data_IF_403312953668
#
_entry.id   IF_403312953668
#
_cell.length_a   1.000
_cell.length_b   1.000
_cell.length_c   1.000
_cell.angle_alpha   90.00
_cell.angle_beta   90.00
_cell.angle_gamma   90.00
#
_symmetry.space_group_name_H-M   'P 1'
#
loop_
_entity.id
_entity.type
_entity.pdbx_description
1 polymer ?
#
# COMPACT_ATOMS: atom_id res chain seq x y z
N UNK A 1 -25.01 1.73 -4.90
CA UNK A 1 -25.94 0.86 -4.77
C UNK A 1 -25.04 -0.64 -4.14
N UNK A 2 -24.45 -0.63 -4.04
CA UNK A 2 -23.26 -1.90 -3.85
C UNK A 2 -22.50 -1.46 -2.27
N UNK A 3 -22.61 -0.18 -1.96
CA UNK A 3 -21.74 0.50 -0.94
C UNK A 3 -22.64 0.69 0.17
N UNK A 4 -24.32 0.78 -0.24
CA UNK A 4 -25.12 0.90 1.14
C UNK A 4 -25.13 -0.51 1.63
N UNK A 5 -25.56 -0.99 1.12
CA UNK A 5 -25.90 -2.70 1.31
C UNK A 5 -24.60 -3.30 2.17
N UNK A 6 -23.91 -3.07 1.75
CA UNK A 6 -22.32 -2.99 2.71
C UNK A 6 -22.55 -2.53 4.66
N UNK A 7 -22.86 -1.83 4.98
CA UNK A 7 -22.66 -0.90 5.36
C UNK A 7 -23.66 -1.23 6.87
N UNK A 8 -25.11 -2.04 6.61
CA UNK A 8 -26.23 -2.68 7.55
C UNK A 8 -25.72 -3.73 8.14
N UNK A 9 -24.95 -4.36 7.85
CA UNK A 9 -24.88 -5.83 8.45
C UNK A 9 -23.88 -6.01 9.82
N UNK A 10 -23.67 -6.18 10.70
CA UNK A 10 -22.45 -6.51 11.61
C UNK A 10 -22.01 -7.76 10.99
N UNK A 11 -22.42 -8.99 10.53
CA UNK A 11 -21.47 -9.71 10.16
C UNK A 11 -20.87 -9.70 8.65
N UNK A 12 -20.70 -8.72 8.55
CA UNK A 12 -19.68 -7.99 7.03
C UNK A 12 -18.97 -9.22 6.62
N UNK A 13 -19.61 -10.00 5.32
CA UNK A 13 -18.82 -10.48 4.26
C UNK A 13 -18.25 -9.81 3.30
N UNK A 14 -17.74 -8.87 3.63
CA UNK A 14 -16.95 -7.99 2.51
C UNK A 14 -16.35 -9.28 1.77
N UNK A 15 -16.29 -8.98 0.32
CA UNK A 15 -15.44 -9.84 -0.55
C UNK A 15 -14.08 -9.29 -0.63
N UNK A 16 -12.97 -10.05 -0.03
CA UNK A 16 -11.66 -10.26 0.18
C UNK A 16 -11.27 -9.40 -1.39
N UNK A 17 -10.54 -8.52 -1.62
CA UNK A 17 -10.02 -7.96 -3.00
C UNK A 17 -8.61 -8.93 -3.63
N UNK A 18 -8.59 -9.50 -4.67
CA UNK A 18 -7.46 -10.17 -5.01
C UNK A 18 -6.56 -9.37 -6.26
N UNK A 19 -5.56 -10.01 -6.30
CA UNK A 19 -4.99 -9.19 -7.36
C UNK A 19 -5.69 -9.41 -9.05
N UNK A 20 -5.37 -8.35 -9.50
CA UNK A 20 -6.28 -8.10 -10.97
C UNK A 20 -6.99 -7.85 -10.64
N UNK A 21 -8.24 -7.62 -9.52
CA UNK A 21 -9.62 -6.90 -8.95
C UNK A 21 -9.13 -5.64 -9.30
N UNK A 22 -10.67 -4.87 -9.58
CA UNK A 22 -10.87 -3.30 -9.22
C UNK A 22 -10.95 -3.08 -7.88
N UNK A 23 -10.31 -2.30 -6.97
CA UNK A 23 -10.73 -1.90 -5.68
C UNK A 23 -11.87 -0.82 -5.56
N UNK A 24 -12.91 -1.03 -4.55
CA UNK A 24 -13.83 -0.38 -4.51
C UNK A 24 -13.88 0.88 -4.21
N UNK A 25 -14.28 1.72 -4.14
CA UNK A 25 -14.70 3.21 -3.67
C UNK A 25 -15.08 3.42 -2.09
N UNK A 26 -14.05 3.78 -1.45
CA UNK A 26 -14.00 3.99 -0.09
C UNK A 26 -14.03 5.57 0.43
N UNK A 27 -14.58 5.97 1.63
CA UNK A 27 -14.44 6.85 2.08
C UNK A 27 -13.30 6.48 2.75
N UNK A 28 -12.14 7.93 3.11
CA UNK A 28 -10.81 7.56 3.86
C UNK A 28 -11.04 9.08 4.81
N UNK A 29 -11.07 8.77 6.06
CA UNK A 29 -10.87 9.61 7.02
C UNK A 29 -9.31 9.37 7.18
N UNK A 30 -9.06 10.62 7.10
CA UNK A 30 -6.94 10.65 7.42
C UNK A 30 -6.81 11.66 8.32
N UNK A 31 -5.87 11.84 9.22
CA UNK A 31 -4.85 12.93 9.48
C UNK A 31 -3.82 13.21 8.46
N UNK A 32 -3.47 14.19 7.94
CA UNK A 32 -2.21 14.63 7.31
C UNK A 32 -1.18 16.09 8.01
N UNK A 33 0.00 14.96 8.66
CA UNK A 33 0.85 15.70 9.52
C UNK A 33 1.19 16.63 8.43
N UNK A 34 1.61 16.97 7.43
CA UNK A 34 1.53 18.05 6.60
C UNK A 34 1.08 19.18 6.82
N UNK A 35 -0.30 19.10 6.37
CA UNK A 35 -0.89 20.08 6.94
C UNK A 35 -1.24 20.34 8.34
N UNK A 36 -1.51 19.52 9.21
CA UNK A 36 -1.68 19.33 11.05
C UNK A 36 -3.04 19.03 10.71
N UNK A 37 -3.91 18.97 9.68
CA UNK A 37 -5.48 18.80 10.34
C UNK A 37 -5.84 17.37 9.03
N UNK A 38 -7.12 17.20 9.60
CA UNK A 38 -8.00 15.84 8.96
C UNK A 38 -8.32 16.27 7.82
N UNK A 39 -7.94 15.23 6.77
CA UNK A 39 -8.57 15.22 5.58
C UNK A 39 -9.41 14.27 5.08
N UNK A 40 -10.85 14.33 4.47
CA UNK A 40 -11.71 13.59 4.02
C UNK A 40 -11.47 13.04 2.79
N UNK A 41 -11.34 12.20 2.36
CA UNK A 41 -10.95 11.77 0.46
C UNK A 41 -11.56 10.37 0.23
N UNK A 42 -11.94 10.19 -1.04
CA UNK A 42 -12.29 9.29 -1.24
C UNK A 42 -11.44 8.46 -1.77
N UNK A 43 -10.99 6.82 -2.30
CA UNK A 43 -10.50 5.91 -3.36
C UNK A 43 -10.52 6.61 -4.25
N UNK A 44 -11.51 7.10 -5.07
CA UNK A 44 -11.91 7.77 -6.46
C UNK A 44 -10.97 9.50 -6.46
N UNK A 45 -10.75 9.88 -5.52
CA UNK A 45 -9.87 11.10 -5.31
C UNK A 45 -8.55 10.61 -6.24
N UNK A 46 -7.85 9.50 -6.01
CA UNK A 46 -6.74 9.07 -6.49
C UNK A 46 -6.55 8.34 -7.62
N UNK A 47 -7.98 8.51 -8.68
CA UNK A 47 -8.17 8.21 -10.29
C UNK A 47 -6.81 8.92 -11.09
N UNK A 48 -5.79 7.89 -11.86
CA UNK A 48 -4.68 8.14 -12.51
C UNK A 48 -3.45 8.24 -11.83
N UNK A 49 -3.47 7.49 -10.62
CA UNK A 49 -2.59 7.63 -9.18
C UNK A 49 -1.81 6.00 -9.30
N UNK A 50 -0.61 5.94 -8.91
CA UNK A 50 -0.54 4.68 -8.36
C UNK A 50 -0.93 5.06 -6.71
N UNK A 51 -1.57 4.22 -6.11
CA UNK A 51 -1.51 4.25 -4.96
C UNK A 51 -1.17 3.19 -3.79
N UNK A 52 -0.29 3.97 -2.98
CA UNK A 52 0.33 2.69 -1.94
C UNK A 52 -0.58 3.06 0.00
N UNK A 53 -0.90 1.86 0.23
CA UNK A 53 -1.75 1.88 1.45
C UNK A 53 -0.87 0.94 2.15
N UNK A 54 -0.07 1.68 3.29
CA UNK A 54 0.81 0.48 4.36
C UNK A 54 -0.02 0.60 5.50
N UNK A 55 -0.64 -0.50 5.78
CA UNK A 55 -1.52 -0.95 6.95
C UNK A 55 -0.55 -1.37 7.96
N UNK A 56 -0.67 -1.08 9.60
CA UNK A 56 0.39 -1.34 10.31
C UNK A 56 -0.94 -1.87 11.54
N UNK A 57 -0.23 -2.32 12.53
CA UNK A 57 -1.28 -2.75 13.68
C UNK A 57 -1.83 -1.89 14.69
N UNK A 58 -0.85 -0.89 14.83
CA UNK A 58 -1.52 0.12 16.03
C UNK A 58 -0.24 1.59 16.00
N UNK A 59 -1.17 2.49 16.45
CA UNK A 59 -0.06 3.54 17.21
C UNK A 59 0.59 3.02 18.39
N UNK A 60 1.80 3.89 19.30
CA UNK A 60 2.28 3.81 20.26
C UNK A 60 2.91 2.58 20.47
N UNK A 61 3.23 1.49 19.14
CA UNK A 61 3.95 0.34 19.45
C UNK A 61 5.13 0.70 18.81
N UNK A 62 5.88 -0.24 18.49
CA UNK A 62 7.47 -0.58 18.85
C UNK A 62 7.76 -0.89 17.68
N UNK A 63 7.50 -1.58 16.40
CA UNK A 63 8.05 -1.93 14.96
C UNK A 63 7.23 -0.96 14.27
N UNK A 64 5.88 -0.33 14.43
CA UNK A 64 5.05 0.54 13.51
C UNK A 64 5.88 1.83 13.15
N UNK A 65 6.27 2.56 14.59
CA UNK A 65 7.32 3.56 13.99
C UNK A 65 8.58 3.50 12.89
N UNK A 66 9.22 2.25 13.28
CA UNK A 66 10.29 2.01 12.21
C UNK A 66 9.93 1.96 11.09
N UNK A 67 8.80 0.96 10.94
CA UNK A 67 8.64 1.07 9.32
C UNK A 67 7.76 2.46 8.35
N UNK A 68 6.52 3.35 9.46
CA UNK A 68 6.70 4.38 9.01
C UNK A 68 7.94 5.39 8.98
N UNK A 69 8.70 5.77 9.87
CA UNK A 69 9.73 5.85 9.57
C UNK A 69 10.98 5.62 8.22
N UNK A 70 11.02 4.43 8.07
CA UNK A 70 11.85 4.05 6.65
C UNK A 70 10.78 4.27 5.36
N UNK A 71 9.88 3.64 5.57
CA UNK A 71 8.84 4.57 4.40
C UNK A 71 9.29 5.91 4.34
N UNK A 72 9.28 6.83 4.92
CA UNK A 72 9.05 8.60 5.47
C UNK A 72 10.65 8.65 4.64
N UNK A 73 11.75 7.84 4.89
CA UNK A 73 13.25 8.32 4.18
C UNK A 73 13.03 7.71 3.17
N UNK A 74 12.00 7.07 2.11
CA UNK A 74 11.97 7.18 0.48
C UNK A 74 11.04 8.06 0.08
N UNK A 75 10.63 8.46 0.43
CA UNK A 75 9.48 8.81 -0.14
C UNK A 75 10.10 9.98 -1.00
N UNK A 76 11.60 10.97 -0.91
CA UNK A 76 12.29 11.40 -2.24
C UNK A 76 11.95 10.46 -3.26
N UNK A 77 12.74 9.48 -3.30
CA UNK A 77 12.41 7.89 -3.95
C UNK A 77 11.19 7.85 -4.85
N UNK A 78 10.16 7.43 -4.08
CA UNK A 78 8.72 7.31 -4.46
C UNK A 78 7.85 8.66 -5.09
N UNK A 79 8.50 10.13 -4.78
CA UNK A 79 8.36 11.25 -5.45
C UNK A 79 8.81 10.99 -7.16
N UNK A 80 10.40 10.60 -6.94
CA UNK A 80 11.26 10.57 -8.12
C UNK A 80 9.91 9.63 -9.22
N UNK A 81 9.42 8.91 -8.86
CA UNK A 81 8.66 7.87 -9.87
C UNK A 81 7.68 8.56 -10.37
N UNK A 82 6.93 9.72 -10.11
CA UNK A 82 5.80 10.54 -10.74
C UNK A 82 4.54 9.65 -10.44
N UNK A 83 3.44 10.56 -10.35
CA UNK A 83 2.29 10.40 -10.07
C UNK A 83 1.77 8.90 -8.92
N UNK A 84 2.52 8.95 -8.14
CA UNK A 84 2.32 7.88 -6.99
C UNK A 84 2.46 8.84 -5.67
N UNK A 85 0.88 8.26 -5.06
CA UNK A 85 0.81 8.28 -3.69
C UNK A 85 0.59 7.50 -2.39
N UNK A 86 0.73 7.97 -1.42
CA UNK A 86 1.46 6.76 -0.09
C UNK A 86 0.46 6.99 1.25
N UNK A 87 0.09 6.24 1.75
CA UNK A 87 -0.90 6.30 2.88
C UNK A 87 -0.25 5.65 3.83
N UNK A 88 -0.46 5.46 5.24
CA UNK A 88 -0.10 5.16 6.19
C UNK A 88 -1.76 4.49 6.71
N UNK A 89 -2.05 3.25 6.94
CA UNK A 89 -3.60 2.92 7.41
C UNK A 89 -3.48 1.81 8.91
N UNK A 90 -4.09 2.46 9.93
CA UNK A 90 -4.56 1.82 11.02
C UNK A 90 -6.01 1.20 11.53
N UNK A 91 -6.21 0.88 12.56
CA UNK A 91 -7.43 1.12 13.00
C UNK A 91 -7.96 2.14 14.31
N UNK A 92 -6.66 3.13 14.20
CA UNK A 92 -6.65 4.07 15.46
C UNK A 92 -7.48 5.04 14.57
N UNK A 93 -7.67 6.07 15.51
CA UNK A 93 -8.44 7.27 14.98
C UNK A 93 -7.29 8.43 14.62
N UNK A 94 -7.90 9.04 13.73
CA UNK A 94 -7.41 10.14 13.45
C UNK A 94 -6.45 11.09 14.55
N UNK A 95 -6.88 11.19 16.03
CA UNK A 95 -6.64 11.77 16.80
C UNK A 95 -5.15 11.09 17.76
N UNK A 96 -5.57 9.93 17.30
CA UNK A 96 -3.94 8.70 17.70
C UNK A 96 -3.10 8.82 16.89
N UNK A 97 -2.92 8.92 15.73
CA UNK A 97 -2.58 9.40 14.91
C UNK A 97 -1.30 10.70 14.82
N UNK A 98 -2.20 11.92 15.01
CA UNK A 98 -2.19 13.14 15.48
C UNK A 98 -0.72 13.25 16.71
N UNK A 99 -1.61 12.76 17.72
CA UNK A 99 -0.69 12.34 19.13
C UNK A 99 0.06 11.40 18.65
N UNK A 100 0.54 10.32 18.11
CA UNK A 100 1.28 9.98 18.08
C UNK A 100 2.43 10.44 17.57
N UNK A 101 2.25 10.65 16.25
CA UNK A 101 3.17 12.09 15.26
C UNK A 101 3.71 12.70 16.23
N UNK A 102 2.79 13.57 16.74
CA UNK A 102 3.66 14.42 17.76
C UNK A 102 4.63 14.29 19.04
N UNK A 103 4.63 12.64 19.25
CA UNK A 103 5.33 12.40 20.49
C UNK A 103 6.03 11.55 19.93
N UNK A 104 6.07 10.89 18.58
CA UNK A 104 6.95 9.79 18.63
C UNK A 104 8.41 10.86 17.43
N UNK A 105 9.44 10.72 18.16
CA UNK A 105 10.44 11.34 17.48
C UNK A 105 11.27 10.84 16.47
N UNK A 106 10.49 9.36 15.78
CA UNK A 106 11.07 8.75 14.70
C UNK A 106 9.96 9.31 13.57
N UNK A 107 8.51 9.88 13.99
CA UNK A 107 7.82 10.00 13.22
C UNK A 107 7.85 11.81 12.82
N UNK A 108 8.72 12.44 13.35
CA UNK A 108 9.00 13.62 13.03
C UNK A 108 9.25 13.86 11.84
N UNK A 109 8.53 15.16 10.70
CA UNK A 109 8.53 14.91 9.67
C UNK A 109 7.70 14.50 8.56
N UNK A 110 6.94 13.60 9.00
CA UNK A 110 6.13 12.40 8.07
C UNK A 110 5.72 13.19 6.91
N UNK A 111 5.64 12.38 5.68
CA UNK A 111 5.20 13.40 4.62
C UNK A 111 4.08 12.82 3.70
N UNK A 112 3.40 12.05 4.56
CA UNK A 112 2.48 11.35 3.75
C UNK A 112 0.92 11.31 4.89
N UNK A 113 -0.42 11.34 4.42
CA UNK A 113 -1.46 11.22 5.19
C UNK A 113 -1.84 9.67 6.13
N UNK A 114 -2.43 9.39 7.12
CA UNK A 114 -2.50 7.95 7.97
C UNK A 114 -3.80 7.83 8.06
N UNK A 115 -4.56 6.81 7.33
CA UNK A 115 -6.21 6.58 7.28
C UNK A 115 -6.60 6.06 8.91
N UNK A 116 -7.60 6.80 9.52
CA UNK A 116 -8.22 5.95 10.44
C UNK A 116 -9.21 4.94 9.69
N UNK A 117 -9.25 3.62 9.58
CA UNK A 117 -10.22 2.78 9.73
C UNK A 117 -10.51 2.11 10.88
N UNK A 118 -11.07 2.87 11.51
CA UNK A 118 -11.53 3.05 12.71
C UNK A 118 -12.74 2.14 12.66
N UNK A 119 -13.62 2.10 11.69
CA UNK A 119 -14.39 1.34 11.53
C UNK A 119 -14.23 -0.48 10.72
N UNK A 120 -13.30 -0.79 10.57
CA UNK A 120 -12.34 -2.24 9.78
C UNK A 120 -12.89 -2.12 8.80
N UNK A 121 -13.36 -1.50 7.93
CA UNK A 121 -13.99 -1.48 6.55
C UNK A 121 -12.71 -1.90 5.56
N UNK A 122 -11.58 -0.92 5.31
CA UNK A 122 -10.51 -1.35 4.59
C UNK A 122 -9.74 -2.53 4.79
N UNK A 123 -9.21 -2.57 6.68
CA UNK A 123 -8.84 -4.21 6.74
C UNK A 123 -9.24 -5.05 6.17
N UNK A 124 -10.79 -4.94 6.62
CA UNK A 124 -11.87 -6.36 6.44
C UNK A 124 -11.75 -6.64 4.75
N UNK A 125 -11.94 -5.48 4.06
CA UNK A 125 -11.76 -5.52 2.43
C UNK A 125 -10.71 -6.38 1.84
N UNK A 126 -9.37 -5.70 2.26
CA UNK A 126 -7.78 -6.41 1.86
C UNK A 126 -7.61 -7.70 2.65
N UNK A 127 -8.56 -8.19 3.58
CA UNK A 127 -8.28 -9.79 3.88
C UNK A 127 -6.97 -9.58 5.52
N UNK A 128 -6.80 -8.35 5.71
CA UNK A 128 -5.90 -8.28 7.14
C UNK A 128 -6.22 -7.67 8.30
N UNK A 129 -8.02 -7.70 8.17
CA UNK A 129 -8.28 -7.52 9.75
C UNK A 129 -7.96 -8.62 11.01
N UNK A 130 -7.62 -8.31 11.80
CA UNK A 130 -7.48 -9.44 12.85
C UNK A 130 -8.39 -9.38 14.16
N UNK A 131 -9.48 -10.31 14.02
CA UNK A 131 -10.16 -10.74 15.04
C UNK A 131 -9.54 -10.91 15.90
N UNK A 132 -9.11 -11.20 16.67
CA UNK A 132 -8.35 -11.29 17.99
C UNK A 132 -7.60 -10.38 18.47
N UNK A 133 -7.24 -9.42 18.00
CA UNK A 133 -6.35 -8.47 18.07
C UNK A 133 -7.49 -6.77 18.22
N UNK A 134 -8.49 -6.65 17.43
CA UNK A 134 -9.03 -5.94 17.05
C UNK A 134 -8.05 -4.78 15.96
N UNK A 135 -6.57 -5.17 15.74
CA UNK A 135 -6.21 -4.38 14.63
C UNK A 135 -5.81 -4.71 13.05
N UNK A 136 -5.32 -4.46 12.33
CA UNK A 136 -4.84 -4.38 10.47
C UNK A 136 -3.86 -5.31 11.14
N UNK A 137 -3.25 -6.70 10.33
CA UNK A 137 -2.11 -7.22 9.95
C UNK A 137 -1.19 -5.83 9.49
N UNK A 138 -0.01 -6.28 9.47
CA UNK A 138 1.28 -5.50 8.05
C UNK A 138 0.91 -5.99 6.98
N UNK A 139 -0.01 -4.78 6.27
CA UNK A 139 -0.05 -5.26 5.29
C UNK A 139 0.22 -4.06 4.07
N UNK A 140 1.18 -4.21 3.19
CA UNK A 140 1.15 -3.22 1.92
C UNK A 140 0.54 -3.93 0.36
N UNK A 141 -0.15 -2.88 0.13
CA UNK A 141 -0.90 -2.82 -1.25
C UNK A 141 -0.76 -1.70 -2.32
N UNK A 142 -0.10 -2.40 -3.45
CA UNK A 142 -0.08 -1.46 -4.42
C UNK A 142 -1.48 -1.32 -5.46
N UNK A 143 -1.85 -0.40 -5.59
CA UNK A 143 -3.18 -0.01 -6.96
C UNK A 143 -3.15 0.82 -7.96
N UNK A 144 -3.04 0.18 -8.78
CA UNK A 144 -2.84 1.32 -10.09
C UNK A 144 -3.17 2.25 -10.58
N UNK A 145 -2.93 2.97 -11.34
CA UNK A 145 -4.04 4.12 -11.92
C UNK A 145 -5.33 3.63 -12.84
N UNK A 146 -5.26 2.49 -13.19
CA UNK A 146 -6.92 2.04 -13.00
C UNK A 146 -7.65 1.23 -12.26
N UNK A 147 -7.45 1.64 -11.18
CA UNK A 147 -7.81 1.02 -9.74
C UNK A 147 -7.56 -0.58 -9.99
N UNK A 148 -6.56 -1.07 -10.06
CA UNK A 148 -6.61 -2.56 -10.03
C UNK A 148 -5.63 -2.58 -8.75
N UNK A 149 -5.57 -3.64 -8.62
CA UNK A 149 -4.90 -3.93 -7.07
C UNK A 149 -3.49 -5.08 -8.23
N UNK A 150 -2.50 -4.65 -7.66
CA UNK A 150 -1.38 -5.36 -8.54
C UNK A 150 -0.01 -5.89 -7.35
N UNK A 151 -0.10 -5.55 -6.18
CA UNK A 151 0.76 -5.94 -5.10
C UNK A 151 0.29 -6.29 -4.00
N UNK A 152 0.32 -7.34 -3.34
CA UNK A 152 -0.56 -7.41 -2.07
C UNK A 152 1.25 -7.85 -1.29
N UNK A 153 1.36 -7.35 0.12
CA UNK A 153 2.54 -7.88 0.69
C UNK A 153 2.13 -7.93 2.37
N UNK A 154 1.92 -9.08 3.27
CA UNK A 154 1.51 -9.24 3.95
C UNK A 154 2.74 -10.55 5.15
N UNK A 155 2.73 -9.66 6.30
CA UNK A 155 4.09 -10.17 7.35
C UNK A 155 3.04 -10.31 8.73
N UNK A 156 4.20 -11.02 8.97
CA UNK A 156 3.61 -11.16 11.14
C UNK A 156 4.04 -10.27 11.69
N UNK A 157 3.22 -9.76 12.59
CA UNK A 157 3.14 -8.95 13.40
C UNK A 157 5.06 -8.17 13.72
N UNK A 158 5.80 -9.14 14.24
CA UNK A 158 7.07 -8.83 14.62
C UNK A 158 8.13 -8.76 13.89
N UNK A 159 7.93 -8.32 12.30
CA UNK A 159 8.43 -8.23 11.44
C UNK A 159 7.97 -6.98 10.53
N UNK A 160 8.84 -6.21 10.79
CA UNK A 160 8.99 -4.81 9.89
C UNK A 160 9.43 -5.24 7.72
N UNK A 161 8.44 -4.21 7.28
CA UNK A 161 9.02 -4.33 5.84
C UNK A 161 9.80 -3.50 5.38
N UNK A 162 10.39 -3.55 4.01
CA UNK A 162 11.48 -2.64 3.47
C UNK A 162 10.63 -1.66 2.39
N UNK A 163 10.88 -0.55 2.91
CA UNK A 163 10.53 0.45 1.68
C UNK A 163 11.58 0.61 0.09
N UNK A 164 12.66 -0.23 0.72
CA UNK A 164 13.53 -0.27 -0.42
C UNK A 164 12.55 -1.28 -1.59
N UNK A 165 12.77 -2.07 -0.93
CA UNK A 165 11.53 -3.34 -1.80
C UNK A 165 10.24 -2.77 -2.36
N UNK A 166 9.29 -2.00 -1.11
CA UNK A 166 8.55 -1.11 -1.75
C UNK A 166 9.20 -0.26 -2.82
N UNK A 167 10.02 0.33 -3.11
CA UNK A 167 10.12 1.44 -4.10
C UNK A 167 10.73 0.07 -5.39
N UNK A 168 11.54 -0.72 -5.15
CA UNK A 168 11.40 -1.65 -6.37
C UNK A 168 10.78 -1.90 -6.99
N UNK A 169 9.35 -2.48 -6.01
CA UNK A 169 7.95 -3.58 -6.69
C UNK A 169 7.43 -2.10 -7.93
N UNK A 170 7.52 -0.96 -6.80
CA UNK A 170 6.49 0.18 -7.90
C UNK A 170 7.22 0.55 -9.32
N UNK A 171 8.60 0.28 -9.30
CA UNK A 171 9.48 0.66 -10.42
C UNK A 171 9.11 -0.58 -11.52
N UNK A 172 8.99 -1.57 -10.82
CA UNK A 172 8.81 -2.69 -11.55
C UNK A 172 7.26 -2.73 -12.73
N UNK A 173 6.35 -2.54 -10.98
CA UNK A 173 5.22 -2.71 -12.14
C UNK A 173 4.92 -1.01 -12.80
N UNK A 174 5.36 0.00 -12.69
CA UNK A 174 5.10 1.27 -13.43
C UNK A 174 5.75 1.10 -14.71
N UNK A 175 7.27 0.15 -14.71
CA UNK A 175 7.97 -0.60 -15.68
C UNK A 175 7.09 -1.49 -16.64
N UNK A 176 6.00 -2.07 -16.37
CA UNK A 176 5.73 -3.07 -17.12
C UNK A 176 4.44 -2.31 -17.60
N UNK A 177 3.62 -2.10 -16.71
CA UNK A 177 2.56 -0.94 -17.24
C UNK A 177 2.41 0.31 -18.50
N UNK A 178 3.92 0.39 -18.77
CA UNK A 178 4.26 1.30 -19.50
C UNK A 178 5.28 0.74 -20.37
N UNK A 179 5.47 -0.71 -20.70
CA UNK A 179 5.80 -1.39 -21.48
C UNK A 179 5.13 -2.75 -21.81
N UNK A 180 4.05 -2.58 -22.29
CA UNK A 180 3.00 -3.89 -22.24
C UNK A 180 3.84 -4.85 -22.93
N UNK A 181 3.87 -6.27 -22.82
CA UNK A 181 4.39 -7.75 -22.98
C UNK A 181 5.96 -7.47 -22.73
N UNK A 182 6.42 -7.07 -21.81
CA UNK A 182 7.62 -6.98 -20.82
C UNK A 182 7.32 -8.08 -19.78
N UNK A 183 8.22 -8.33 -19.02
CA UNK A 183 8.08 -8.91 -17.67
C UNK A 183 9.83 -8.85 -17.12
N UNK A 184 9.76 -7.81 -15.86
CA UNK A 184 10.43 -8.09 -15.17
C UNK A 184 10.82 -8.85 -14.33
N UNK A 185 12.32 -9.61 -14.37
CA UNK A 185 12.83 -10.99 -13.98
C UNK A 185 13.00 -10.96 -12.16
N UNK A 186 13.17 -11.75 -11.09
CA UNK A 186 13.73 -11.52 -9.90
C UNK A 186 14.93 -10.47 -10.13
N UNK A 187 14.16 -9.71 -8.59
CA UNK A 187 15.37 -8.59 -8.47
C UNK A 187 15.36 -7.64 -9.80
N UNK A 188 14.77 -7.52 -10.31
CA UNK A 188 14.66 -6.80 -11.43
C UNK A 188 15.52 -5.19 -10.88
N UNK A 189 15.67 -3.80 -11.39
CA UNK A 189 15.65 -2.70 -11.14
C UNK A 189 16.01 -2.09 -12.64
N UNK A 190 15.80 -0.93 -12.44
CA UNK A 190 15.56 -0.10 -13.51
C UNK A 190 16.80 -0.12 -14.51
N UNK A 191 17.84 -0.98 -14.69
CA UNK A 191 19.04 -1.34 -15.40
C UNK A 191 19.36 -1.95 -16.00
N UNK A 192 18.48 -3.16 -15.14
CA UNK A 192 18.48 -4.68 -15.38
C UNK A 192 17.95 -5.08 -16.66
N UNK A 193 18.20 -5.88 -17.60
CA UNK A 193 17.40 -6.77 -18.67
C UNK A 193 15.86 -6.97 -18.37
N UNK A 194 15.06 -7.33 -19.61
CA UNK A 194 13.86 -7.51 -19.08
C UNK A 194 13.49 -8.93 -19.70
N UNK A 195 12.63 -9.30 -19.63
CA UNK A 195 12.47 -10.64 -20.57
C UNK A 195 10.63 -10.07 -21.32
N UNK A 196 10.96 -10.57 -22.23
CA UNK A 196 9.90 -10.60 -23.73
C UNK A 196 9.51 -11.87 -23.67
N UNK A 197 7.95 -12.44 -22.90
CA UNK A 197 7.63 -13.38 -22.81
C UNK A 197 7.16 -14.20 -24.16
N UNK A 198 7.43 -15.39 -24.46
CA UNK A 198 6.70 -16.04 -25.82
C UNK A 198 7.19 -17.49 -25.85
N UNK A 199 6.67 -17.88 -26.42
CA UNK A 199 6.77 -19.70 -26.03
C UNK A 199 7.58 -20.08 -26.59
N UNK A 200 8.56 -19.51 -27.18
CA UNK A 200 10.18 -19.75 -27.56
C UNK A 200 11.31 -19.48 -26.95
N UNK A 201 10.74 -18.99 -26.01
CA UNK A 201 12.07 -18.73 -24.64
C UNK A 201 11.46 -19.30 -23.55
N UNK A 202 10.21 -20.06 -23.21
CA UNK A 202 10.03 -21.14 -22.65
C UNK A 202 10.72 -22.60 -22.51
N UNK A 203 11.55 -22.47 -21.35
CA UNK A 203 12.58 -23.37 -20.77
C UNK A 203 13.38 -23.36 -21.05
N UNK A 204 13.94 -22.01 -22.21
CA UNK A 204 15.31 -21.48 -22.34
C UNK A 204 15.53 -20.30 -21.88
N UNK A 205 15.06 -19.54 -20.80
CA UNK A 205 15.17 -18.61 -20.46
C UNK A 205 16.49 -18.55 -19.93
N UNK A 206 17.22 -19.07 -19.40
CA UNK A 206 18.86 -19.08 -19.08
C UNK A 206 19.41 -18.92 -20.56
N UNK A 207 19.27 -19.01 -21.67
CA UNK A 207 20.06 -18.99 -22.52
C UNK A 207 20.16 -17.35 -23.51
N UNK A 208 18.45 -16.85 -23.02
CA UNK A 208 18.75 -15.55 -23.69
C UNK A 208 18.21 -14.02 -22.43
N UNK A 209 18.63 -15.06 -21.05
CA UNK A 209 18.94 -13.67 -19.91
C UNK A 209 20.08 -13.81 -19.07
N UNK A 210 21.12 -13.04 -18.87
CA UNK A 210 22.08 -12.90 -18.31
C UNK A 210 21.70 -11.70 -17.03
N UNK A 211 21.33 -12.32 -15.92
CA UNK A 211 21.18 -11.50 -14.43
C UNK A 211 21.88 -11.48 -13.72
#
# INVERSE_FOLDING_TARGET
MILEELTSDATHNYPMVKIEDEVLDFDLEMYDPTTDDVVNKKVSDYRGKWLVIMFYPADFTFVCPTELKDLNSSMEDVRSLWNVEVMGASTDTVFSHKGWVEHETLLNWLQYPMISDRKTILSRYFGIFNEKTWNSERGTFIIDPNWVLKSIEIVTEPIGRSSKELVRKLKALKFVNENPGSACPANWNDDAPVLNPSVKIAGHVGENYSG
#
